data_IF_953819367606
#
_entry.id   IF_953819367606
#
_cell.length_a   1.000
_cell.length_b   1.000
_cell.length_c   1.000
_cell.angle_alpha   90.00
_cell.angle_beta   90.00
_cell.angle_gamma   90.00
#
_symmetry.space_group_name_H-M   'P 1'
#
loop_
_entity.id
_entity.type
_entity.pdbx_description
1 polymer ?
#
# COMPACT_ATOMS: atom_id res chain seq x y z
N UNK A 1 0.99 12.92 -4.98
CA UNK A 1 -0.36 12.33 -5.33
C UNK A 1 -1.48 13.56 -6.08
N UNK A 2 -2.57 13.00 -6.60
CA UNK A 2 -3.43 13.99 -7.06
C UNK A 2 -3.79 15.93 -6.97
N UNK A 3 -3.95 15.85 -5.69
CA UNK A 3 -3.90 16.42 -4.57
C UNK A 3 -2.18 17.54 -4.62
N UNK A 4 -1.30 17.27 -4.91
CA UNK A 4 -0.27 17.47 -4.94
C UNK A 4 0.05 18.36 -6.60
N UNK A 5 -0.04 17.13 -7.04
CA UNK A 5 -0.12 18.31 -8.89
C UNK A 5 -1.32 19.13 -9.13
N UNK A 6 -2.28 18.95 -8.30
CA UNK A 6 -3.46 20.07 -8.32
C UNK A 6 -2.91 21.46 -8.07
N UNK A 7 -2.29 21.42 -6.77
CA UNK A 7 -1.60 22.55 -5.76
C UNK A 7 -0.75 23.56 -6.33
N UNK A 8 0.41 22.24 -6.81
CA UNK A 8 1.56 22.53 -6.54
C UNK A 8 2.35 22.16 -8.46
N UNK A 9 1.04 22.07 -9.14
CA UNK A 9 1.53 21.99 -10.51
C UNK A 9 2.95 20.70 -10.75
N UNK A 10 2.72 19.99 -12.13
CA UNK A 10 3.79 18.73 -12.63
C UNK A 10 5.09 19.50 -12.19
N UNK A 11 5.62 20.25 -12.62
CA UNK A 11 7.12 20.72 -12.57
C UNK A 11 7.45 20.87 -10.91
N UNK A 12 6.76 21.76 -10.24
CA UNK A 12 7.19 21.73 -9.08
C UNK A 12 7.52 19.89 -8.15
N UNK A 13 6.42 19.12 -8.58
CA UNK A 13 6.67 17.38 -8.53
C UNK A 13 8.13 17.27 -8.77
N UNK A 14 7.99 17.23 -9.66
CA UNK A 14 9.38 16.50 -10.51
C UNK A 14 10.20 17.65 -9.91
N UNK A 15 10.43 19.23 -9.67
CA UNK A 15 11.79 19.61 -8.71
C UNK A 15 12.04 18.47 -7.49
N UNK A 16 10.54 18.79 -6.83
CA UNK A 16 10.57 17.80 -5.26
C UNK A 16 11.34 16.32 -5.47
N UNK A 17 11.19 15.68 -6.62
CA UNK A 17 11.65 14.36 -6.77
C UNK A 17 12.66 14.26 -7.23
N UNK A 18 13.11 15.23 -7.75
CA UNK A 18 14.76 15.46 -8.43
C UNK A 18 15.35 15.47 -7.22
N UNK A 19 15.33 16.50 -5.87
CA UNK A 19 15.91 16.83 -4.92
C UNK A 19 15.38 16.17 -3.60
N UNK A 20 14.76 14.95 -3.69
CA UNK A 20 14.95 13.70 -2.65
C UNK A 20 15.89 12.89 -3.23
N UNK A 21 15.55 12.57 -4.63
CA UNK A 21 16.90 11.71 -5.49
C UNK A 21 18.10 11.93 -4.83
N UNK A 22 18.67 13.26 -5.17
CA UNK A 22 20.05 13.87 -4.87
C UNK A 22 20.04 13.30 -3.30
N UNK A 23 19.29 13.50 -2.22
CA UNK A 23 19.41 12.84 -0.77
C UNK A 23 19.45 11.16 -0.61
N UNK A 24 19.33 10.21 -1.61
CA UNK A 24 19.07 9.17 -1.97
C UNK A 24 18.00 8.83 -1.86
N UNK A 25 16.50 9.86 -1.74
CA UNK A 25 15.71 8.87 -1.21
C UNK A 25 14.41 9.05 -2.60
N UNK A 26 14.31 7.77 -2.87
CA UNK A 26 13.20 6.94 -3.42
C UNK A 26 11.81 7.38 -3.39
N UNK A 27 11.37 8.39 -4.79
CA UNK A 27 9.46 8.99 -4.11
C UNK A 27 8.68 7.95 -5.21
N UNK A 28 7.65 7.24 -3.69
CA UNK A 28 6.31 7.00 -4.84
C UNK A 28 5.28 7.43 -4.68
N UNK A 29 4.58 7.93 -5.69
CA UNK A 29 2.93 8.45 -5.71
C UNK A 29 2.10 7.43 -5.30
N UNK A 30 1.92 8.12 -4.09
CA UNK A 30 0.92 7.17 -3.31
C UNK A 30 -0.71 7.64 -4.08
N UNK A 31 -1.60 6.76 -3.95
CA UNK A 31 -2.93 6.87 -4.76
C UNK A 31 -3.60 6.11 -4.31
N UNK A 32 -5.24 6.65 -4.07
CA UNK A 32 -6.17 6.24 -3.50
C UNK A 32 -6.73 5.62 -4.95
N UNK A 33 -6.94 3.98 -4.76
CA UNK A 33 -8.09 3.87 -5.63
C UNK A 33 -9.52 3.43 -5.09
N UNK A 34 -9.99 2.53 -4.96
CA UNK A 34 -11.40 2.26 -4.29
C UNK A 34 -12.19 3.50 -3.21
N UNK A 35 -11.47 4.23 -2.44
CA UNK A 35 -11.98 5.32 -1.91
C UNK A 35 -11.22 6.43 -2.32
N UNK A 36 -11.83 7.16 -3.08
CA UNK A 36 -11.87 8.52 -3.62
C UNK A 36 -13.02 9.55 -3.35
N UNK A 37 -12.63 10.72 -3.71
CA UNK A 37 -13.62 11.52 -2.97
C UNK A 37 -14.04 11.90 -1.90
N UNK A 38 -13.96 11.10 -0.67
CA UNK A 38 -14.63 11.02 0.18
C UNK A 38 -15.78 9.52 0.68
N UNK A 39 -15.49 9.02 -0.51
CA UNK A 39 -16.62 8.13 -1.40
C UNK A 39 -15.89 6.25 -1.59
N UNK A 40 -16.57 5.63 -1.03
CA UNK A 40 -16.10 3.79 -1.29
C UNK A 40 -16.93 3.50 -2.75
N UNK A 41 -16.22 3.32 -3.68
CA UNK A 41 -16.52 2.94 -4.69
C UNK A 41 -16.16 1.41 -5.25
N UNK A 42 -17.58 0.65 -5.22
CA UNK A 42 -17.35 -0.72 -5.67
C UNK A 42 -16.36 -0.86 -6.83
N UNK A 43 -15.84 -2.11 -6.90
CA UNK A 43 -15.55 -2.79 -8.12
C UNK A 43 -16.29 -3.19 -9.31
N UNK A 44 -17.28 -3.61 -8.43
CA UNK A 44 -18.37 -3.99 -9.81
C UNK A 44 -19.71 -3.70 -9.43
N UNK A 45 -20.44 -3.43 -10.66
CA UNK A 45 -21.76 -3.05 -10.43
C UNK A 45 -22.91 -4.17 -10.06
N UNK A 46 -23.98 -4.04 -9.51
CA UNK A 46 -24.96 -4.93 -9.10
C UNK A 46 -25.32 -5.76 -9.65
N UNK A 47 -24.94 -6.51 -11.01
CA UNK A 47 -24.80 -7.79 -11.53
C UNK A 47 -23.76 -8.76 -11.52
N UNK A 48 -22.62 -7.80 -10.92
CA UNK A 48 -21.41 -8.43 -10.72
C UNK A 48 -20.45 -8.27 -11.76
N UNK A 49 -20.49 -7.85 -13.00
CA UNK A 49 -20.02 -6.72 -14.19
C UNK A 49 -18.90 -6.26 -13.43
N UNK A 50 -17.67 -6.08 -13.75
CA UNK A 50 -17.03 -4.91 -13.00
C UNK A 50 -16.96 -3.49 -14.15
N UNK A 51 -16.52 -2.69 -13.09
CA UNK A 51 -16.62 -1.25 -13.58
C UNK A 51 -15.68 -1.11 -14.18
N UNK A 52 -15.10 -1.08 -15.69
CA UNK A 52 -14.28 -0.51 -16.22
C UNK A 52 -14.05 0.58 -17.14
N UNK A 53 -15.18 1.15 -16.61
CA UNK A 53 -15.00 2.75 -17.29
C UNK A 53 -14.01 3.46 -15.85
N UNK A 54 -14.30 3.28 -14.63
CA UNK A 54 -13.50 3.11 -13.39
C UNK A 54 -12.22 2.85 -13.14
N UNK A 55 -12.14 1.26 -13.66
CA UNK A 55 -10.71 0.95 -13.79
C UNK A 55 -9.65 1.44 -14.59
N UNK A 56 -10.27 1.94 -15.93
CA UNK A 56 -9.87 2.80 -17.18
C UNK A 56 -9.27 4.22 -16.47
N UNK A 57 -10.29 4.89 -15.72
CA UNK A 57 -9.80 6.49 -15.10
C UNK A 57 -8.79 6.22 -14.12
N UNK A 58 -8.90 5.14 -13.46
CA UNK A 58 -7.76 5.20 -12.74
C UNK A 58 -6.59 4.28 -12.98
N UNK A 59 -6.36 3.11 -13.81
CA UNK A 59 -5.36 3.37 -14.77
C UNK A 59 -4.72 4.95 -15.73
N UNK A 60 -5.53 5.11 -15.55
CA UNK A 60 -5.45 6.64 -16.50
C UNK A 60 -4.14 7.43 -15.56
N UNK A 61 -4.90 7.71 -14.33
CA UNK A 61 -4.37 8.24 -13.55
C UNK A 61 -3.15 8.04 -13.00
N UNK A 62 -2.76 6.61 -13.07
CA UNK A 62 -2.05 5.76 -12.58
C UNK A 62 -0.66 6.08 -13.50
N UNK A 63 -1.13 5.66 -14.62
CA UNK A 63 0.00 6.66 -15.96
C UNK A 63 0.53 7.28 -16.16
N UNK A 64 -0.36 8.75 -15.92
CA UNK A 64 0.14 9.95 -15.54
C UNK A 64 0.98 10.54 -14.71
N UNK A 65 1.16 9.29 -13.11
CA UNK A 65 1.66 9.37 -11.93
C UNK A 65 3.24 8.39 -12.14
N UNK A 66 2.75 7.68 -13.03
CA UNK A 66 4.17 6.96 -13.73
C UNK A 66 5.24 7.64 -15.10
N UNK A 67 4.59 8.59 -15.35
CA UNK A 67 5.55 9.48 -16.16
C UNK A 67 6.19 10.76 -15.86
N UNK A 68 5.96 11.10 -14.51
CA UNK A 68 6.92 12.18 -13.57
C UNK A 68 7.97 11.66 -13.66
N UNK A 69 9.15 13.05 -14.05
CA UNK A 69 10.63 12.42 -14.20
C UNK A 69 10.84 12.23 -13.03
N UNK A 70 11.99 10.89 -12.74
CA UNK A 70 12.73 10.57 -11.55
C UNK A 70 11.90 9.87 -10.81
N UNK A 71 10.03 9.46 -10.85
CA UNK A 71 9.33 8.47 -9.94
C UNK A 71 10.05 7.46 -9.70
N UNK A 72 9.86 6.83 -8.74
CA UNK A 72 10.56 5.85 -8.27
C UNK A 72 9.27 4.70 -8.12
N UNK A 73 8.05 5.00 -8.36
CA UNK A 73 7.04 3.76 -7.91
C UNK A 73 5.92 4.19 -7.94
N UNK A 74 4.47 3.94 -7.61
CA UNK A 74 3.37 4.11 -7.77
C UNK A 74 3.05 3.36 -6.30
N UNK A 75 2.27 4.16 -4.96
CA UNK A 75 1.84 3.16 -3.98
C UNK A 75 0.11 3.04 -3.90
N UNK A 76 -0.59 1.63 -3.86
CA UNK A 76 -2.14 1.87 -3.70
C UNK A 76 -2.53 1.80 -2.63
N UNK A 77 -3.26 2.63 -2.20
CA UNK A 77 -4.30 2.04 -1.07
C UNK A 77 -5.14 2.20 -1.43
N UNK A 78 -6.25 1.46 -0.54
CA UNK A 78 -7.66 1.18 -0.82
C UNK A 78 -7.98 0.58 -1.65
N UNK A 79 -6.80 -0.23 -2.18
CA UNK A 79 -7.12 -1.75 -3.04
C UNK A 79 -7.87 -2.13 -2.47
N UNK A 80 -8.88 -2.19 -2.26
CA UNK A 80 -10.24 -3.10 -1.26
C UNK A 80 -12.04 -2.31 -1.48
N UNK A 81 -12.37 -3.63 -1.06
CA UNK A 81 -13.65 -3.07 -0.24
C UNK A 81 -13.63 -2.76 0.81
N UNK A 82 -15.04 -2.25 1.47
CA UNK A 82 -14.36 -1.46 3.27
C UNK A 82 -15.20 -2.34 3.98
N UNK A 83 -14.88 -3.90 3.66
CA UNK A 83 -15.25 -4.98 4.76
C UNK A 83 -16.53 -5.57 3.41
N UNK A 84 -16.83 -5.34 3.28
CA UNK A 84 -18.29 -5.63 2.30
C UNK A 84 -17.90 -6.55 1.24
N UNK A 85 -16.92 -6.84 1.04
CA UNK A 85 -16.30 -7.78 -0.48
C UNK A 85 -17.43 -8.78 -0.66
N UNK A 86 -17.83 -9.76 0.37
CA UNK A 86 -18.43 -10.54 0.44
C UNK A 86 -19.74 -10.57 -0.18
N UNK A 87 -20.13 -9.54 -0.12
CA UNK A 87 -21.54 -8.67 -0.84
C UNK A 87 -21.74 -8.19 -2.28
N UNK A 88 -20.52 -8.80 -3.03
CA UNK A 88 -20.24 -8.37 -4.44
C UNK A 88 -19.85 -9.32 -5.00
N UNK A 89 -20.75 -9.81 -5.97
CA UNK A 89 -20.80 -11.20 -6.77
C UNK A 89 -19.34 -10.79 -7.35
N UNK A 90 -18.46 -11.64 -8.06
CA UNK A 90 -17.16 -11.16 -8.41
C UNK A 90 -16.11 -10.00 -8.29
N UNK A 91 -16.40 -9.74 -7.10
CA UNK A 91 -15.65 -8.80 -6.37
C UNK A 91 -14.14 -8.95 -6.34
N UNK A 92 -14.13 -10.44 -5.23
CA UNK A 92 -12.31 -10.57 -5.56
C UNK A 92 -11.63 -10.08 -7.13
N UNK A 93 -12.55 -11.10 -8.32
CA UNK A 93 -11.76 -11.19 -9.17
C UNK A 93 -11.86 -10.16 -9.90
N UNK A 94 -12.72 -9.21 -9.49
CA UNK A 94 -12.77 -7.50 -10.40
C UNK A 94 -11.46 -6.53 -9.89
N UNK A 95 -11.01 -7.02 -8.90
CA UNK A 95 -10.22 -6.10 -7.95
C UNK A 95 -8.52 -7.07 -8.14
N UNK A 96 -8.81 -8.15 -8.12
CA UNK A 96 -7.86 -9.20 -9.06
C UNK A 96 -7.45 -8.32 -10.68
N UNK A 97 -8.24 -8.78 -11.55
CA UNK A 97 -8.07 -7.96 -12.58
C UNK A 97 -7.93 -6.41 -12.86
N UNK A 98 -8.36 -5.70 -12.05
CA UNK A 98 -7.88 -4.38 -12.14
C UNK A 98 -6.60 -4.45 -11.16
N UNK A 99 -6.02 -4.88 -10.76
CA UNK A 99 -4.76 -4.60 -9.98
C UNK A 99 -3.73 -5.47 -11.31
N UNK A 100 -4.01 -6.47 -12.06
CA UNK A 100 -3.12 -7.23 -12.83
C UNK A 100 -2.70 -6.34 -14.18
N UNK A 101 -4.63 -5.67 -14.68
CA UNK A 101 -4.44 -3.84 -15.92
C UNK A 101 -3.56 -3.31 -15.44
N UNK A 102 -3.65 -2.37 -14.10
CA UNK A 102 -3.00 -1.28 -13.47
C UNK A 102 -1.52 -1.54 -13.99
N UNK A 103 -0.72 -2.77 -12.97
CA UNK A 103 1.02 -3.17 -13.03
C UNK A 103 1.30 -3.07 -14.06
N UNK A 104 0.30 -3.84 -14.89
CA UNK A 104 0.91 -4.20 -16.38
C UNK A 104 0.86 -2.73 -17.27
N UNK A 105 0.42 -1.71 -17.30
CA UNK A 105 0.36 -0.79 -17.61
C UNK A 105 1.41 0.28 -17.24
N UNK A 106 1.55 0.25 -15.93
CA UNK A 106 2.89 1.34 -15.42
C UNK A 106 4.17 0.46 -16.09
N UNK A 107 4.63 -1.08 -15.62
CA UNK A 107 5.68 -1.50 -16.26
C UNK A 107 5.46 -1.27 -18.00
N UNK A 108 4.66 -1.18 -18.50
CA UNK A 108 4.79 -1.20 -19.84
C UNK A 108 5.39 0.31 -20.30
N UNK A 109 5.32 1.17 -19.59
CA UNK A 109 6.15 2.91 -19.45
C UNK A 109 7.67 2.79 -18.99
N UNK A 110 7.25 1.57 -17.57
CA UNK A 110 8.94 1.56 -17.21
C UNK A 110 9.00 0.42 -16.57
N UNK A 111 9.51 -0.43 -16.70
CA UNK A 111 9.52 -1.92 -16.01
C UNK A 111 10.29 -1.65 -14.75
N UNK A 112 10.90 -0.64 -14.26
CA UNK A 112 11.50 -0.68 -13.09
C UNK A 112 10.70 0.06 -12.11
N UNK A 113 9.99 0.56 -12.16
CA UNK A 113 8.80 1.14 -11.45
C UNK A 113 8.38 0.30 -10.62
N UNK A 114 8.11 0.69 -8.86
CA UNK A 114 7.47 -0.25 -8.46
C UNK A 114 6.36 0.24 -8.37
N UNK A 115 5.73 -0.92 -7.97
CA UNK A 115 3.86 -0.62 -7.76
C UNK A 115 3.50 -1.71 -6.51
N UNK A 116 3.42 -1.14 -5.34
CA UNK A 116 3.36 -1.27 -4.17
C UNK A 116 1.76 -0.98 -4.07
N UNK A 117 1.51 -1.95 -2.98
CA UNK A 117 -0.26 -1.89 -2.25
C UNK A 117 -0.25 -1.90 -1.18
N UNK A 118 -0.85 -0.84 -0.05
CA UNK A 118 -1.82 -1.49 1.14
C UNK A 118 -2.67 -2.28 1.40
N UNK A 119 -2.29 -3.14 1.96
CA UNK A 119 -3.89 -4.78 2.39
C UNK A 119 -3.76 -4.38 3.70
N UNK A 120 -5.15 -5.17 4.19
CA UNK A 120 -5.18 -5.15 5.51
C UNK A 120 -4.55 -6.44 6.20
N UNK A 121 -4.35 -6.91 7.45
CA UNK A 121 -3.45 -7.99 7.92
C UNK A 121 -4.18 -8.81 8.41
N UNK A 122 -5.73 -9.14 8.18
CA UNK A 122 -6.19 -10.22 8.43
C UNK A 122 -6.40 -11.48 7.70
N UNK A 123 -5.21 -12.02 7.98
CA UNK A 123 -4.64 -13.31 6.52
C UNK A 123 -5.55 -13.88 6.31
N UNK A 124 -6.49 -14.23 7.34
CA UNK A 124 -7.47 -15.20 6.98
C UNK A 124 -8.78 -14.98 6.12
N UNK A 125 -9.13 -13.81 6.35
CA UNK A 125 -10.21 -13.35 5.93
C UNK A 125 -10.29 -11.77 4.94
N UNK A 126 -8.91 -12.00 4.34
CA UNK A 126 -8.39 -10.65 3.35
C UNK A 126 -9.15 -10.75 2.04
N UNK A 127 -9.59 -12.46 2.06
CA UNK A 127 -10.50 -12.08 0.15
C UNK A 127 -11.46 -12.01 1.08
N UNK A 128 -12.36 -12.67 2.14
CA UNK A 128 -13.53 -12.69 2.35
C UNK A 128 -14.26 -11.01 2.85
N UNK A 129 -13.23 -10.47 3.62
CA UNK A 129 -14.05 -9.06 3.70
C UNK A 129 -13.59 -8.05 2.75
N UNK A 130 -12.68 -8.15 2.32
CA UNK A 130 -11.91 -7.21 1.29
C UNK A 130 -11.32 -7.01 -0.11
N UNK A 131 -11.99 -8.29 -0.40
CA UNK A 131 -11.61 -8.59 -1.30
C UNK A 131 -10.17 -8.80 -2.09
N UNK A 132 -8.96 -8.79 -0.97
CA UNK A 132 -7.53 -8.91 -1.07
C UNK A 132 -7.27 -10.20 -1.34
N UNK A 133 -6.86 -10.97 -2.64
CA UNK A 133 -6.49 -12.21 -2.75
C UNK A 133 -5.27 -12.41 -2.37
N UNK A 134 -4.16 -12.10 -1.53
CA UNK A 134 -2.67 -11.91 -1.43
C UNK A 134 -1.82 -12.89 -2.26
N UNK A 135 -2.36 -14.48 -2.28
CA UNK A 135 -1.55 -15.13 -3.60
C UNK A 135 -1.43 -14.58 -4.87
N UNK A 136 -3.04 -14.11 -4.84
CA UNK A 136 -3.33 -13.56 -6.56
C UNK A 136 -2.00 -11.77 -6.73
N UNK A 137 -3.10 -11.39 -5.87
CA UNK A 137 -2.18 -9.54 -6.39
C UNK A 137 -0.96 -9.36 -5.92
N UNK A 138 0.20 -10.80 -5.51
CA UNK A 138 1.51 -10.60 -4.95
C UNK A 138 1.94 -11.02 -6.51
N UNK A 139 1.45 -11.55 -7.71
CA UNK A 139 1.81 -11.96 -8.86
C UNK A 139 1.95 -10.95 -9.57
N UNK A 140 1.35 -10.25 -9.33
CA UNK A 140 1.46 -8.42 -10.50
C UNK A 140 1.90 -7.65 -9.36
N UNK A 141 1.94 -7.42 -8.76
CA UNK A 141 2.70 -6.01 -7.29
C UNK A 141 3.75 -6.56 -7.40
N UNK A 142 4.82 -5.41 -7.23
CA UNK A 142 6.37 -5.36 -6.82
C UNK A 142 6.33 -5.94 -5.27
N UNK A 143 5.46 -4.75 -4.49
CA UNK A 143 5.50 -5.19 -2.84
C UNK A 143 4.31 -5.16 -2.30
N UNK A 144 3.92 -5.93 -1.37
CA UNK A 144 2.68 -5.55 -0.78
C UNK A 144 3.10 -5.23 0.64
N UNK A 145 2.25 -4.25 0.96
CA UNK A 145 2.35 -3.76 2.20
C UNK A 145 1.19 -4.15 3.64
N UNK A 146 1.31 -4.96 4.22
CA UNK A 146 0.23 -5.35 4.91
C UNK A 146 0.65 -4.29 6.39
N UNK A 147 -0.83 -3.29 6.54
CA UNK A 147 -1.00 -2.46 7.40
C UNK A 147 -0.90 -3.55 8.92
N UNK A 148 -0.28 -3.67 9.35
CA UNK A 148 0.24 -4.76 10.85
C UNK A 148 0.38 -3.63 12.09
N UNK A 149 -0.52 -2.59 12.18
CA UNK A 149 -1.06 -1.78 12.94
C UNK A 149 -1.41 -2.11 14.53
N UNK A 150 -0.35 -2.44 15.06
CA UNK A 150 -0.45 -3.90 16.78
C UNK A 150 -1.51 -2.68 17.42
N UNK A 151 -1.45 -1.12 17.21
CA UNK A 151 -2.19 -0.23 18.56
C UNK A 151 -3.64 -0.81 18.12
N UNK A 152 -4.15 -0.73 16.74
CA UNK A 152 -5.56 -0.33 16.12
C UNK A 152 -6.18 -2.00 16.23
N UNK A 153 -5.01 -2.93 16.39
CA UNK A 153 -6.19 -4.65 16.66
C UNK A 153 -5.65 -4.92 17.79
N UNK A 154 -4.91 -4.31 18.95
CA UNK A 154 -4.75 -4.40 20.65
C UNK A 154 -4.00 -5.88 20.73
N UNK A 155 -2.90 -5.74 19.58
CA UNK A 155 -1.81 -6.75 19.73
C UNK A 155 -0.85 -6.22 19.94
N UNK A 156 0.55 -6.99 20.20
CA UNK A 156 1.90 -6.82 20.81
C UNK A 156 3.12 -7.10 20.01
N UNK A 157 3.79 -6.64 20.08
CA UNK A 157 5.13 -6.54 19.22
C UNK A 157 5.44 -7.92 18.09
N UNK A 158 4.81 -9.36 19.27
CA UNK A 158 5.22 -10.34 18.34
C UNK A 158 4.22 -10.93 17.51
N UNK A 159 2.75 -10.10 17.32
CA UNK A 159 1.91 -10.47 16.65
C UNK A 159 2.51 -9.54 14.79
N UNK A 160 3.25 -8.65 14.88
CA UNK A 160 4.14 -8.01 14.14
C UNK A 160 4.51 -9.35 13.14
N UNK A 161 5.68 -10.17 14.23
CA UNK A 161 6.58 -11.23 13.40
C UNK A 161 5.55 -12.18 12.78
N UNK A 162 4.65 -12.68 13.85
CA UNK A 162 4.01 -13.81 13.26
C UNK A 162 2.91 -13.04 11.65
N UNK A 163 2.29 -11.70 12.14
CA UNK A 163 1.69 -11.89 11.13
C UNK A 163 2.17 -11.55 9.27
N UNK A 164 3.50 -10.95 9.29
CA UNK A 164 4.89 -10.57 8.53
C UNK A 164 4.85 -11.97 7.70
N UNK A 165 5.62 -13.01 8.78
CA UNK A 165 6.01 -14.30 8.21
C UNK A 165 4.15 -15.12 7.35
N UNK A 166 3.05 -14.56 8.27
CA UNK A 166 1.91 -15.22 7.33
C UNK A 166 2.18 -14.70 5.82
N UNK A 167 2.48 -13.46 5.73
CA UNK A 167 2.16 -12.79 4.02
C UNK A 167 3.78 -13.09 3.51
N UNK A 168 4.31 -13.16 4.06
CA UNK A 168 5.93 -13.89 3.47
C UNK A 168 5.48 -15.38 2.54
N UNK A 169 5.04 -16.40 3.92
CA UNK A 169 4.23 -17.59 3.24
C UNK A 169 3.63 -17.77 2.01
N UNK A 170 1.85 -16.60 2.39
CA UNK A 170 1.03 -16.50 1.33
C UNK A 170 1.94 -15.56 -0.24
N UNK A 171 2.67 -15.09 -0.45
CA UNK A 171 3.08 -14.24 -1.03
C UNK A 171 3.80 -15.03 -2.28
N UNK A 172 3.16 -14.90 -3.69
CA UNK A 172 3.49 -15.51 -4.55
C UNK A 172 4.02 -14.56 -5.82
N UNK A 173 5.38 -13.81 -5.42
CA UNK A 173 6.27 -13.09 -6.52
C UNK A 173 6.59 -11.65 -5.83
N UNK A 174 5.73 -10.83 -4.80
CA UNK A 174 6.22 -9.23 -4.54
C UNK A 174 6.97 -9.88 -3.14
N UNK A 175 7.90 -8.81 -3.05
CA UNK A 175 8.14 -8.45 -1.77
C UNK A 175 7.31 -8.40 -0.61
N UNK A 176 7.67 -8.60 0.71
CA UNK A 176 6.59 -8.26 1.73
C UNK A 176 6.92 -6.92 2.20
N UNK A 177 7.08 -5.55 2.65
CA UNK A 177 7.29 -4.81 3.88
C UNK A 177 5.90 -4.44 4.77
N UNK A 178 6.61 -4.56 5.78
CA UNK A 178 5.40 -4.28 7.12
C UNK A 178 5.53 -3.47 7.20
N UNK A 179 4.07 -2.50 7.15
CA UNK A 179 3.48 -1.41 7.55
C UNK A 179 3.38 -1.37 8.87
N UNK A 180 3.84 0.02 9.21
CA UNK A 180 3.67 -0.28 10.99
C UNK A 180 3.18 1.16 11.66
N UNK A 181 2.41 1.27 12.04
CA UNK A 181 2.19 2.54 13.04
C UNK A 181 3.07 3.30 14.13
N UNK A 182 3.09 4.66 13.59
CA UNK A 182 4.37 4.73 14.58
C UNK A 182 3.91 5.79 15.73
N UNK A 183 2.34 5.64 16.29
CA UNK A 183 1.77 6.05 16.96
C UNK A 183 0.28 4.98 17.94
N UNK A 184 0.10 5.45 18.77
CA UNK A 184 -0.49 4.35 19.89
C UNK A 184 -1.35 3.69 19.21
N UNK A 185 -2.52 4.43 18.65
CA UNK A 185 -4.04 3.99 17.69
C UNK A 185 -4.65 5.15 17.26
N UNK A 186 -5.31 4.92 16.10
CA UNK A 186 -6.19 5.87 15.83
C UNK A 186 -7.50 6.85 16.60
N UNK A 187 -7.42 6.08 17.67
CA UNK A 187 -7.62 6.88 18.94
C UNK A 187 -7.03 7.69 19.97
N UNK A 188 -5.88 7.38 19.99
CA UNK A 188 -4.70 8.30 20.27
C UNK A 188 -3.25 8.16 19.61
N UNK A 189 -3.41 9.28 19.07
CA UNK A 189 -1.99 9.71 17.91
C UNK A 189 -1.12 10.22 19.18
N UNK A 190 -0.71 10.09 19.84
CA UNK A 190 0.00 10.01 20.73
C UNK A 190 1.84 8.87 20.35
N UNK A 191 2.86 9.59 19.94
CA UNK A 191 4.16 8.80 19.05
C UNK A 191 4.64 7.75 20.24
N UNK A 192 4.67 6.94 19.55
CA UNK A 192 5.41 5.55 20.35
C UNK A 192 6.22 5.89 20.45
N UNK A 193 7.39 5.35 21.43
CA UNK A 193 8.77 5.46 21.79
C UNK A 193 9.23 5.35 20.91
N UNK A 194 10.74 5.74 20.36
CA UNK A 194 11.77 5.42 19.86
C UNK A 194 12.02 3.86 20.01
N UNK A 195 12.73 3.11 21.51
CA UNK A 195 12.70 2.03 21.47
C UNK A 195 11.33 0.92 21.08
N UNK A 196 10.11 1.38 21.22
CA UNK A 196 9.10 0.30 21.10
C UNK A 196 9.22 0.21 19.64
N UNK A 197 9.33 1.46 18.58
CA UNK A 197 9.05 1.09 17.11
C UNK A 197 10.57 0.64 16.67
N UNK A 198 11.61 0.57 17.07
CA UNK A 198 12.44 -0.13 16.76
C UNK A 198 12.43 -1.57 17.22
N UNK A 199 11.56 -1.79 18.07
CA UNK A 199 11.40 -3.08 18.60
C UNK A 199 9.99 -3.81 17.45
N UNK A 200 9.03 -3.35 17.30
CA UNK A 200 8.61 -3.17 16.19
C UNK A 200 8.66 -3.49 14.32
N UNK A 201 9.56 -2.71 13.98
CA UNK A 201 10.60 -2.63 13.42
C UNK A 201 11.20 -3.87 12.93
N UNK A 202 12.08 -4.30 14.11
CA UNK A 202 13.04 -6.11 14.24
C UNK A 202 11.54 -6.71 14.18
N UNK A 203 10.86 -6.64 14.56
CA UNK A 203 10.10 -8.10 14.44
C UNK A 203 9.40 -7.87 13.32
N UNK A 204 9.21 -6.89 12.40
CA UNK A 204 8.65 -7.16 10.96
C UNK A 204 9.83 -7.55 10.30
N UNK A 205 11.12 -7.45 10.38
CA UNK A 205 12.60 -8.06 9.45
C UNK A 205 12.55 -9.27 10.00
N UNK A 206 12.41 -9.72 11.31
CA UNK A 206 12.17 -10.83 11.98
C UNK A 206 10.91 -11.92 11.76
N UNK A 207 10.13 -11.64 10.78
CA UNK A 207 9.33 -12.01 10.24
C UNK A 207 9.59 -12.28 8.73
N UNK A 208 10.57 -12.01 8.02
CA UNK A 208 11.30 -11.97 6.77
C UNK A 208 10.85 -10.75 6.05
N UNK A 209 10.38 -9.91 6.32
CA UNK A 209 10.38 -8.38 5.35
C UNK A 209 11.73 -7.88 5.33
N UNK A 210 11.23 -7.46 3.23
CA UNK A 210 12.50 -7.06 2.78
C UNK A 210 12.35 -5.20 3.42
N UNK A 211 11.63 -4.82 3.94
CA UNK A 211 11.25 -3.50 3.92
C UNK A 211 10.56 -3.53 5.34
N UNK A 212 10.34 -2.04 5.69
CA UNK A 212 9.36 -1.20 7.02
C UNK A 212 9.13 0.10 6.20
N UNK A 213 8.09 -0.31 6.40
CA UNK A 213 6.97 1.23 6.41
C UNK A 213 6.44 1.66 7.35
N UNK A 214 6.64 3.31 7.53
CA UNK A 214 6.21 3.69 8.99
C UNK A 214 4.95 4.96 8.62
N UNK A 215 4.01 4.20 8.64
CA UNK A 215 2.38 5.36 8.87
C UNK A 215 2.59 6.30 10.21
N UNK A 216 2.65 7.29 10.13
CA UNK A 216 3.20 7.87 9.32
C UNK A 216 3.68 9.07 9.63
N UNK A 217 4.33 10.11 8.90
CA UNK A 217 5.28 11.12 8.80
C UNK A 217 4.74 12.35 9.54
N UNK A 218 5.70 12.66 10.83
CA UNK A 218 5.12 13.70 11.18
C UNK A 218 4.81 13.05 13.02
N UNK A 219 4.33 11.94 12.70
CA UNK A 219 4.10 11.16 14.25
C UNK A 219 4.84 9.85 14.67
N UNK A 220 5.94 10.28 14.58
CA UNK A 220 7.08 9.17 14.84
C UNK A 220 7.88 10.02 15.49
N UNK A 221 8.92 9.55 16.92
CA UNK A 221 10.18 9.58 17.51
C UNK A 221 11.34 8.92 16.44
N UNK A 222 12.29 9.63 16.26
CA UNK A 222 13.28 9.36 15.42
C UNK A 222 14.48 8.60 15.89
N UNK A 223 14.95 7.48 15.28
CA UNK A 223 15.63 6.46 15.56
C UNK A 223 16.39 6.09 14.25
N UNK A 224 17.59 5.18 14.54
CA UNK A 224 18.87 4.75 13.81
C UNK A 224 18.53 3.53 13.51
N UNK A 225 17.92 3.67 11.86
CA UNK A 225 17.79 2.43 11.02
C UNK A 225 18.38 1.49 11.12
N UNK A 226 20.04 2.20 10.77
CA UNK A 226 20.92 1.11 10.44
C UNK A 226 21.16 0.47 11.90
N UNK A 227 20.43 0.41 12.35
CA UNK A 227 20.44 -0.49 14.14
C UNK A 227 19.78 -1.48 14.06
N UNK A 228 18.71 -1.77 12.85
CA UNK A 228 17.52 -2.91 12.48
C UNK A 228 18.61 -4.43 12.24
#
# INVERSE_FOLDING_TARGET
NFAALEKHGKSAVETFIADAKKKGISVHIWMQVFYTGGKWISATNGDGSYKYSFFNSKIKEAKEYANLKGVAGVHLDYLRFPGTAYKHANGVEAINYFTKSLCNAIHKINSKLIVSAAVMPETDSNKYYYGQDIPTLSKYLDVVIPMIYKGNYAQGTSWIKSTTQKFIDMSNGAEIWTGLQSYYSDDDVSKLPASELKSDSKAGIDGGAKGIILFRFGLFNLFHFNTL
#
